data_IF_642007386857
#
_entry.id   IF_642007386857
#
_cell.length_a   1.000
_cell.length_b   1.000
_cell.length_c   1.000
_cell.angle_alpha   90.00
_cell.angle_beta   90.00
_cell.angle_gamma   90.00
#
_symmetry.space_group_name_H-M   'P 1'
#
loop_
_entity.id
_entity.type
_entity.pdbx_description
1 polymer ?
#
# COMPACT_ATOMS: atom_id res chain seq x y z
N UNK A 1 -3.80 5.04 -4.94
CA UNK A 1 -3.58 3.55 -4.65
C UNK A 1 -2.22 3.26 -5.41
N UNK A 2 -1.63 3.98 -6.48
CA UNK A 2 -0.04 4.20 -7.05
C UNK A 2 1.08 4.24 -6.33
N UNK A 3 1.82 3.97 -6.23
CA UNK A 3 3.32 4.61 -5.69
C UNK A 3 4.09 4.58 -6.37
N UNK A 4 4.47 5.51 -6.14
CA UNK A 4 6.17 6.35 -7.25
C UNK A 4 6.93 6.44 -6.06
N UNK A 5 8.39 5.92 -7.04
CA UNK A 5 9.67 7.31 -6.64
C UNK A 5 9.62 8.71 -7.18
N UNK A 6 9.34 9.36 -6.15
CA UNK A 6 9.15 11.06 -7.10
C UNK A 6 10.28 12.05 -5.95
N UNK A 7 10.17 12.98 -7.10
CA UNK A 7 11.40 14.37 -6.75
C UNK A 7 10.90 15.48 -6.40
N UNK A 8 11.48 15.70 -5.28
CA UNK A 8 10.60 17.09 -4.75
C UNK A 8 11.43 18.11 -5.70
N UNK A 9 10.15 18.46 -6.63
CA UNK A 9 11.07 19.85 -7.67
C UNK A 9 10.77 21.07 -7.00
N UNK A 10 9.94 21.44 -5.48
CA UNK A 10 10.55 22.92 -5.33
C UNK A 10 9.48 22.45 -3.86
N UNK A 11 9.94 23.08 -2.87
CA UNK A 11 9.30 23.83 -1.34
C UNK A 11 8.92 24.64 -1.47
N UNK A 12 7.68 24.74 -0.63
CA UNK A 12 6.81 25.84 -0.07
C UNK A 12 6.25 26.47 1.28
N UNK A 13 7.48 26.35 1.95
CA UNK A 13 7.21 26.55 3.22
C UNK A 13 5.66 27.63 3.75
N UNK A 14 5.45 28.61 3.05
CA UNK A 14 4.12 29.59 3.52
C UNK A 14 3.14 28.86 2.79
N UNK A 15 2.64 27.37 2.18
CA UNK A 15 1.78 25.98 1.76
C UNK A 15 1.92 25.26 2.64
N UNK A 16 3.10 24.98 3.67
CA UNK A 16 3.52 24.17 4.29
C UNK A 16 3.24 22.47 3.17
N UNK A 17 3.98 22.51 2.36
CA UNK A 17 3.79 21.77 0.86
C UNK A 17 5.11 21.85 0.28
N UNK A 18 5.31 20.46 -0.48
CA UNK A 18 5.54 20.39 -1.61
C UNK A 18 5.83 20.26 -2.70
N UNK A 19 6.08 20.45 -4.11
CA UNK A 19 5.41 20.40 -5.39
C UNK A 19 6.81 19.30 -5.62
N UNK A 20 6.18 17.62 -5.94
CA UNK A 20 7.07 16.71 -6.34
C UNK A 20 6.52 16.03 -8.00
N UNK A 21 7.31 15.85 -8.48
CA UNK A 21 7.81 15.04 -9.73
C UNK A 21 7.61 13.83 -9.63
N UNK A 22 6.33 13.23 -9.88
CA UNK A 22 6.36 11.74 -10.45
C UNK A 22 6.16 11.25 -11.05
N UNK A 23 6.67 11.64 -12.51
CA UNK A 23 6.51 11.44 -13.77
C UNK A 23 4.90 12.06 -14.82
N UNK A 24 4.20 12.49 -14.01
CA UNK A 24 3.31 13.04 -14.52
C UNK A 24 3.11 14.43 -14.88
N UNK A 25 2.16 14.96 -15.98
CA UNK A 25 2.03 16.10 -17.20
C UNK A 25 1.94 17.25 -15.64
N UNK A 26 1.34 16.87 -14.48
CA UNK A 26 1.22 18.00 -13.32
C UNK A 26 2.10 17.13 -12.36
N UNK A 27 2.82 18.66 -11.71
CA UNK A 27 3.30 18.49 -10.17
C UNK A 27 2.16 17.66 -9.28
N UNK A 28 2.69 17.11 -8.76
CA UNK A 28 1.83 16.63 -7.55
C UNK A 28 2.23 17.13 -6.09
N UNK A 29 1.17 17.20 -5.48
CA UNK A 29 1.42 17.91 -3.84
C UNK A 29 1.37 17.02 -2.68
N UNK A 30 2.60 17.21 -2.01
CA UNK A 30 2.80 16.59 -0.56
C UNK A 30 2.80 17.52 0.36
N UNK A 31 2.08 17.60 1.45
CA UNK A 31 1.74 18.59 2.49
C UNK A 31 2.21 18.09 3.80
N UNK A 32 2.75 18.75 4.45
CA UNK A 32 3.65 18.48 5.90
C UNK A 32 2.82 17.48 6.67
N UNK A 33 1.56 17.73 6.78
CA UNK A 33 0.67 16.20 7.30
C UNK A 33 0.80 15.25 6.59
N UNK A 34 1.25 14.70 5.57
CA UNK A 34 1.32 13.72 4.71
C UNK A 34 2.56 13.09 5.12
N UNK A 35 3.26 13.56 5.35
CA UNK A 35 4.74 13.14 5.24
C UNK A 35 4.62 12.72 7.10
N UNK A 36 4.90 11.26 6.77
CA UNK A 36 5.08 10.49 8.35
C UNK A 36 6.26 10.87 8.73
N UNK A 37 6.73 11.12 10.50
CA UNK A 37 8.12 10.26 10.44
C UNK A 37 7.73 9.02 11.17
N UNK A 38 9.72 8.50 10.46
CA UNK A 38 9.31 6.59 10.17
C UNK A 38 9.34 6.40 11.70
N UNK A 39 9.07 7.10 12.77
CA UNK A 39 8.68 6.47 14.14
C UNK A 39 8.20 6.09 15.29
N UNK A 40 6.83 6.69 15.18
CA UNK A 40 5.75 6.52 15.90
C UNK A 40 3.89 5.88 15.66
N UNK A 41 4.12 5.08 15.52
CA UNK A 41 3.25 4.30 15.57
C UNK A 41 2.85 3.38 16.85
N UNK A 42 3.28 4.08 17.96
CA UNK A 42 3.43 3.87 19.40
C UNK A 42 1.56 3.54 19.76
N UNK A 43 1.33 2.54 20.05
CA UNK A 43 0.13 1.97 20.58
C UNK A 43 0.32 2.12 21.68
N UNK A 44 -0.70 3.10 22.51
CA UNK A 44 -1.22 3.37 24.21
C UNK A 44 -0.06 4.79 24.40
N UNK A 45 -0.92 5.75 24.78
CA UNK A 45 -0.05 6.96 25.90
C UNK A 45 0.59 7.67 25.25
N UNK A 46 0.86 8.12 24.30
CA UNK A 46 1.43 9.70 23.59
C UNK A 46 0.13 9.87 22.44
N UNK A 47 -1.07 10.22 23.21
CA UNK A 47 -1.07 11.68 22.07
C UNK A 47 -0.78 12.69 22.39
N UNK A 48 0.89 12.58 22.47
CA UNK A 48 1.45 13.67 22.42
C UNK A 48 0.98 14.58 21.21
N UNK A 49 0.67 15.37 21.29
CA UNK A 49 0.33 16.61 20.45
C UNK A 49 1.35 16.49 19.07
N UNK A 50 0.76 16.10 18.25
CA UNK A 50 1.64 15.92 16.82
C UNK A 50 2.03 17.45 16.07
N UNK A 51 2.88 17.86 16.57
CA UNK A 51 2.95 18.86 15.75
C UNK A 51 4.30 18.92 14.43
N UNK A 52 2.82 18.78 13.03
CA UNK A 52 3.19 18.88 12.13
C UNK A 52 4.82 19.95 11.88
N UNK A 53 6.02 19.25 12.06
CA UNK A 53 7.07 20.22 11.54
C UNK A 53 7.22 21.09 10.05
N UNK A 54 7.80 21.90 9.94
CA UNK A 54 7.74 22.52 8.80
C UNK A 54 8.72 21.37 7.83
N UNK A 55 7.15 21.74 6.69
CA UNK A 55 7.34 21.10 5.43
C UNK A 55 9.02 21.70 5.12
N UNK A 56 10.20 22.58 5.34
CA UNK A 56 11.74 23.03 5.19
C UNK A 56 11.92 22.16 6.20
N UNK A 57 11.92 21.32 7.18
CA UNK A 57 13.02 20.35 7.42
C UNK A 57 12.56 18.91 7.57
N UNK A 58 11.32 18.89 6.72
CA UNK A 58 11.10 17.18 6.64
C UNK A 58 11.58 17.16 5.04
N UNK A 59 11.85 18.22 4.24
CA UNK A 59 11.78 17.35 2.55
C UNK A 59 12.64 18.61 2.09
N UNK A 60 13.65 18.57 1.28
CA UNK A 60 14.77 19.04 0.39
C UNK A 60 14.59 19.37 -1.23
N UNK A 61 14.69 20.42 -1.98
CA UNK A 61 14.91 20.35 -3.46
C UNK A 61 15.31 19.07 -3.95
N UNK A 62 14.88 18.66 -4.65
CA UNK A 62 16.05 17.60 -5.37
C UNK A 62 16.08 15.95 -4.84
N UNK A 63 15.47 15.84 -3.28
CA UNK A 63 15.31 14.40 -2.55
C UNK A 63 14.30 13.78 -3.34
N UNK A 64 14.96 12.29 -3.25
CA UNK A 64 14.53 11.28 -3.77
C UNK A 64 13.10 11.31 -2.84
N UNK A 65 11.74 10.47 -2.99
CA UNK A 65 11.08 10.10 -1.77
C UNK A 65 10.26 9.22 -2.30
N UNK A 66 9.65 8.13 -1.10
CA UNK A 66 8.54 7.15 -1.83
C UNK A 66 7.17 7.67 -1.73
N UNK A 67 5.99 7.88 -2.15
CA UNK A 67 4.79 8.23 -2.32
C UNK A 67 3.93 7.65 -2.80
N UNK A 68 2.78 7.89 -2.40
CA UNK A 68 1.32 7.79 -2.82
C UNK A 68 0.32 8.61 -2.95
N UNK A 69 -0.01 8.04 -4.29
CA UNK A 69 -1.37 9.15 -4.67
C UNK A 69 -2.52 8.89 -3.61
N UNK A 70 -2.92 9.48 -2.83
CA UNK A 70 -4.32 9.66 -2.23
C UNK A 70 -5.24 10.54 -2.87
N UNK A 71 -5.13 11.25 -4.17
CA UNK A 71 -5.90 11.92 -4.58
C UNK A 71 -5.24 12.13 -6.30
N UNK A 72 -6.06 11.65 -6.87
CA UNK A 72 -5.92 11.59 -8.72
C UNK A 72 -5.78 13.17 -9.06
N UNK A 73 -4.95 13.56 -10.14
CA UNK A 73 -5.30 14.84 -10.56
C UNK A 73 -6.47 14.89 -11.04
N UNK A 74 -7.11 16.43 -10.52
CA UNK A 74 -8.22 17.03 -11.16
C UNK A 74 -8.17 18.61 -11.72
N UNK A 75 -8.28 18.64 -12.96
CA UNK A 75 -8.91 19.86 -13.50
C UNK A 75 -7.48 20.44 -13.63
N UNK A 76 -6.83 21.69 -13.00
CA UNK A 76 -5.51 22.01 -12.87
C UNK A 76 -4.76 21.99 -12.03
N UNK A 77 -5.05 21.15 -11.08
CA UNK A 77 -4.74 20.42 -9.78
C UNK A 77 -3.94 19.05 -9.69
N UNK A 78 -2.33 19.25 -9.65
CA UNK A 78 -1.56 17.65 -9.31
C UNK A 78 -2.27 16.96 -8.17
N UNK A 79 -1.84 15.47 -8.31
CA UNK A 79 -2.41 14.52 -7.47
C UNK A 79 -1.99 15.28 -6.04
N UNK A 80 -2.48 15.05 -5.17
CA UNK A 80 -1.82 14.78 -3.65
C UNK A 80 -1.45 13.55 -3.44
N UNK A 81 -0.62 13.60 -2.55
CA UNK A 81 0.11 12.83 -2.05
C UNK A 81 0.38 12.20 -0.61
N UNK A 82 0.86 11.27 -0.49
CA UNK A 82 1.04 11.29 1.39
C UNK A 82 2.71 10.16 1.30
N UNK A 83 3.74 10.42 2.40
CA UNK A 83 4.10 9.46 2.20
C UNK A 83 4.12 8.24 3.50
N UNK A 84 3.10 8.12 3.96
CA UNK A 84 2.40 6.74 4.54
C UNK A 84 1.81 5.75 3.56
N UNK A 85 2.35 5.01 3.09
CA UNK A 85 2.40 4.06 2.28
C UNK A 85 1.49 2.89 2.65
N UNK A 86 0.11 2.80 2.11
CA UNK A 86 -0.56 1.40 2.62
C UNK A 86 -1.09 0.76 1.24
N UNK A 87 -0.91 -0.57 1.64
CA UNK A 87 -1.33 -1.93 0.53
C UNK A 87 -2.41 -2.22 0.91
N UNK A 88 -3.63 -2.36 0.18
CA UNK A 88 -4.66 -2.87 0.73
C UNK A 88 -5.11 -4.21 0.06
N UNK A 89 -5.26 -5.19 0.66
CA UNK A 89 -5.78 -6.13 -0.16
C UNK A 89 -7.25 -6.57 0.00
N UNK A 90 -7.81 -8.41 0.03
CA UNK A 90 -9.33 -8.25 0.68
C UNK A 90 -9.77 -7.77 1.81
N UNK A 91 -8.59 -8.80 2.74
CA UNK A 91 -8.98 -8.62 4.60
C UNK A 91 -8.18 -7.91 5.14
N UNK A 92 -6.84 -7.92 4.71
CA UNK A 92 -5.86 -6.97 5.38
C UNK A 92 -5.29 -5.75 4.25
N UNK A 93 -4.44 -5.13 5.06
CA UNK A 93 -4.12 -3.39 4.60
C UNK A 93 -2.51 -3.29 5.39
N UNK A 94 -1.68 -3.82 4.67
CA UNK A 94 -0.76 -3.44 5.24
C UNK A 94 0.17 -2.13 5.18
N UNK A 95 0.96 -2.11 6.41
CA UNK A 95 1.28 -0.71 6.53
C UNK A 95 3.09 -0.43 7.34
N UNK A 96 4.00 -0.44 5.97
CA UNK A 96 4.93 -0.54 6.21
C UNK A 96 5.64 0.46 7.42
N UNK A 97 6.16 -0.16 8.51
CA UNK A 97 7.08 0.44 9.18
C UNK A 97 6.08 0.79 10.45
N UNK A 98 5.04 0.32 10.54
CA UNK A 98 4.22 0.48 11.52
C UNK A 98 4.33 -0.74 12.42
N UNK A 99 3.87 -0.56 14.01
CA UNK A 99 4.31 -1.92 14.74
C UNK A 99 3.23 -2.60 15.20
N UNK A 100 1.81 -2.06 14.94
CA UNK A 100 0.96 -2.93 15.50
C UNK A 100 -0.31 -3.02 14.42
N UNK A 101 -1.49 -4.28 15.04
CA UNK A 101 -2.28 -4.95 14.17
C UNK A 101 -3.57 -3.87 14.72
N UNK A 102 -4.06 -3.18 13.99
CA UNK A 102 -5.07 -2.18 13.84
C UNK A 102 -6.37 -3.21 13.71
N UNK A 103 -7.87 -2.75 14.13
CA UNK A 103 -9.19 -3.45 13.75
C UNK A 103 -10.15 -2.72 13.03
N UNK A 104 -10.54 -2.66 12.22
CA UNK A 104 -11.80 -1.58 11.30
C UNK A 104 -12.64 -1.95 12.90
N UNK A 105 -13.23 -0.38 12.78
CA UNK A 105 -14.42 -0.24 14.23
C UNK A 105 -15.70 -0.74 14.04
N UNK A 106 -15.71 -0.69 12.33
CA UNK A 106 -16.93 -1.89 12.41
C UNK A 106 -17.35 -2.93 12.72
N UNK A 107 -16.36 -3.36 12.68
CA UNK A 107 -16.46 -5.21 13.61
C UNK A 107 -16.99 -4.90 15.23
N UNK A 108 -18.19 -4.85 15.50
CA UNK A 108 -18.65 -4.72 16.86
C UNK A 108 -18.34 -6.12 17.85
N UNK A 109 -17.77 -6.96 17.18
CA UNK A 109 -17.72 -8.03 18.43
C UNK A 109 -16.46 -8.38 18.64
N UNK A 110 -16.48 -7.77 20.10
CA UNK A 110 -15.04 -7.64 20.91
C UNK A 110 -14.08 -9.61 20.97
N UNK A 111 -14.94 -10.36 20.85
CA UNK A 111 -14.46 -11.77 20.57
C UNK A 111 -13.91 -11.86 18.89
N UNK A 112 -14.37 -11.16 18.01
CA UNK A 112 -13.83 -11.42 17.06
C UNK A 112 -12.41 -10.79 16.88
N UNK A 113 -13.00 -9.43 17.64
CA UNK A 113 -11.91 -8.23 17.36
C UNK A 113 -10.32 -9.11 17.81
N UNK A 114 -10.51 -9.88 19.18
CA UNK A 114 -9.54 -10.52 19.94
C UNK A 114 -8.65 -11.42 19.23
N UNK A 115 -10.11 -12.59 18.58
CA UNK A 115 -9.52 -13.30 17.39
C UNK A 115 -8.52 -13.07 16.55
N UNK A 116 -9.08 -11.95 15.58
CA UNK A 116 -8.58 -11.88 14.49
C UNK A 116 -7.18 -10.97 14.83
N UNK A 117 -7.05 -9.93 15.97
CA UNK A 117 -5.50 -9.47 16.00
C UNK A 117 -4.67 -10.44 16.60
N UNK A 118 -5.10 -11.42 17.08
CA UNK A 118 -4.39 -12.70 17.72
C UNK A 118 -3.26 -13.67 16.56
N UNK A 119 -4.22 -13.87 15.69
CA UNK A 119 -4.00 -14.14 14.22
C UNK A 119 -3.43 -13.33 13.69
N UNK A 120 -3.63 -12.05 13.20
CA UNK A 120 -2.50 -11.19 12.50
C UNK A 120 -1.66 -10.65 12.84
N UNK A 121 -1.37 -10.64 14.27
CA UNK A 121 -0.22 -10.33 15.02
C UNK A 121 0.86 -10.77 14.78
N UNK A 122 0.69 -12.66 14.71
CA UNK A 122 1.83 -13.42 14.16
C UNK A 122 2.69 -12.82 12.75
N UNK A 123 1.87 -12.34 12.12
CA UNK A 123 2.40 -12.15 10.88
C UNK A 123 2.93 -10.46 10.81
N UNK A 124 2.93 -9.41 12.36
CA UNK A 124 3.65 -8.39 12.17
C UNK A 124 5.03 -8.94 12.35
N UNK A 125 6.01 -8.16 11.80
CA UNK A 125 7.24 -7.79 11.67
C UNK A 125 8.02 -6.56 11.80
N UNK A 126 9.23 -6.26 11.67
CA UNK A 126 10.11 -5.18 11.31
C UNK A 126 9.70 -4.07 10.15
N UNK A 127 9.07 -5.12 9.22
CA UNK A 127 9.06 -4.54 7.73
C UNK A 127 6.59 -3.81 8.41
N UNK A 128 6.65 -4.12 8.57
CA UNK A 128 5.32 -3.76 8.91
C UNK A 128 4.03 -4.39 9.90
N UNK A 129 3.04 -3.58 9.96
CA UNK A 129 1.91 -4.01 10.70
C UNK A 129 0.57 -4.37 9.46
N UNK A 130 -0.62 -4.27 10.33
CA UNK A 130 -1.50 -4.58 9.56
C UNK A 130 -3.36 -3.52 10.46
N UNK A 131 -3.89 -3.64 9.22
CA UNK A 131 -4.83 -3.08 9.32
C UNK A 131 -6.11 -4.31 9.02
N UNK A 132 -7.15 -4.31 9.71
CA UNK A 132 -7.98 -6.02 10.17
C UNK A 132 -9.55 -4.85 9.00
N UNK A 133 -9.55 -5.23 7.70
CA UNK A 133 -10.98 -4.60 7.21
C UNK A 133 -12.14 -5.52 7.67
N UNK A 134 -13.20 -4.79 7.89
CA UNK A 134 -14.31 -5.56 7.94
C UNK A 134 -14.88 -6.61 7.02
N UNK A 135 -14.34 -7.10 5.92
CA UNK A 135 -14.44 -8.14 5.17
C UNK A 135 -13.56 -9.23 6.04
N UNK A 136 -12.73 -9.05 6.83
CA UNK A 136 -12.35 -10.08 7.59
C UNK A 136 -13.62 -10.76 8.65
N UNK A 137 -14.00 -10.50 8.78
CA UNK A 137 -15.22 -10.48 9.97
C UNK A 137 -15.76 -12.30 9.67
N UNK A 138 -15.34 -13.26 10.45
CA UNK A 138 -15.75 -14.61 10.21
C UNK A 138 -14.87 -15.25 9.25
N UNK A 139 -13.56 -14.71 8.97
CA UNK A 139 -12.75 -15.42 8.09
C UNK A 139 -11.94 -16.52 9.00
N UNK A 140 -11.13 -17.53 8.29
CA UNK A 140 -10.00 -18.47 9.21
C UNK A 140 -8.77 -17.73 8.89
N UNK A 141 -7.99 -18.79 9.72
CA UNK A 141 -6.75 -18.51 10.00
C UNK A 141 -5.94 -18.49 7.80
N UNK A 142 -6.23 -19.44 7.40
CA UNK A 142 -5.74 -19.57 6.39
C UNK A 142 -5.48 -18.65 5.46
N UNK A 143 -6.93 -17.94 5.12
CA UNK A 143 -7.20 -16.61 4.43
C UNK A 143 -6.62 -15.85 4.64
N UNK A 144 -6.61 -15.10 6.10
CA UNK A 144 -5.57 -14.18 6.98
C UNK A 144 -4.03 -14.40 6.61
N UNK A 145 -3.61 -15.80 6.51
CA UNK A 145 -2.40 -15.87 6.36
C UNK A 145 -1.87 -15.67 4.89
N UNK A 146 -3.14 -16.49 3.96
CA UNK A 146 -2.56 -15.72 2.37
C UNK A 146 -2.88 -14.44 1.98
N UNK A 147 -3.95 -13.82 2.95
CA UNK A 147 -3.56 -11.98 2.33
C UNK A 147 -2.55 -11.76 3.00
N UNK A 148 -2.06 -11.86 3.90
CA UNK A 148 -0.74 -11.23 4.93
C UNK A 148 0.52 -11.28 3.48
N UNK A 149 0.87 -13.05 3.29
CA UNK A 149 2.05 -13.38 2.45
C UNK A 149 1.74 -12.40 1.20
N UNK A 150 0.83 -12.76 0.57
CA UNK A 150 0.43 -11.52 -0.62
C UNK A 150 0.67 -10.04 -0.38
N UNK A 151 0.20 -9.49 0.21
CA UNK A 151 0.96 -7.82 0.81
C UNK A 151 2.53 -7.77 1.09
N UNK A 152 3.00 -8.93 1.64
CA UNK A 152 4.75 -8.87 1.70
C UNK A 152 5.49 -9.21 0.88
N UNK A 153 4.55 -10.05 -0.19
CA UNK A 153 5.35 -9.92 -1.36
C UNK A 153 5.21 -8.93 -2.24
N UNK A 154 3.97 -8.02 -1.79
CA UNK A 154 4.17 -6.79 -3.29
C UNK A 154 4.58 -6.37 -2.35
N UNK A 155 4.56 -5.94 -0.60
CA UNK A 155 6.06 -4.68 -0.64
C UNK A 155 7.52 -4.88 -0.58
N UNK A 156 8.01 -6.04 -0.85
CA UNK A 156 9.00 -6.69 -1.44
C UNK A 156 9.79 -6.21 -2.91
N UNK A 157 8.14 -6.49 -3.73
CA UNK A 157 8.78 -5.74 -5.06
C UNK A 157 8.32 -4.28 -4.84
N UNK A 158 7.94 -3.61 -4.44
CA UNK A 158 7.97 -1.93 -4.01
C UNK A 158 9.32 -1.67 -3.57
N UNK A 159 10.15 -2.56 -2.89
CA UNK A 159 11.28 -2.44 -2.41
C UNK A 159 12.07 -2.78 -3.26
N UNK A 160 12.10 -3.66 -3.85
CA UNK A 160 13.20 -3.73 -5.02
C UNK A 160 13.23 -3.27 -6.06
N UNK A 161 12.16 -2.53 -6.31
CA UNK A 161 11.77 -1.72 -7.89
C UNK A 161 12.11 -0.22 -6.99
N UNK A 162 12.11 0.21 -5.98
CA UNK A 162 12.71 1.57 -5.42
C UNK A 162 14.72 1.64 -5.30
N UNK A 163 15.22 0.44 -5.45
CA UNK A 163 16.04 -0.03 -5.27
C UNK A 163 17.42 0.23 -6.72
N UNK A 164 16.59 0.50 -7.59
CA UNK A 164 16.61 0.51 -9.05
C UNK A 164 17.31 2.19 -9.14
N UNK A 165 18.56 2.29 -9.89
CA UNK A 165 19.17 3.69 -10.43
C UNK A 165 18.26 4.44 -11.53
N UNK A 166 17.24 3.57 -12.21
CA UNK A 166 16.33 4.45 -13.50
C UNK A 166 15.40 4.47 -12.66
N UNK A 167 14.87 5.80 -12.07
CA UNK A 167 13.65 6.15 -10.93
C UNK A 167 12.97 7.14 -11.20
N UNK A 168 12.37 6.95 -12.63
CA UNK A 168 11.08 7.84 -13.11
C UNK A 168 10.04 7.29 -13.40
N UNK A 169 10.22 5.99 -12.16
CA UNK A 169 8.40 5.04 -12.57
C UNK A 169 7.97 4.52 -11.13
N UNK A 170 6.65 4.86 -11.61
CA UNK A 170 5.75 3.80 -10.63
C UNK A 170 6.33 2.74 -10.25
N UNK A 171 6.22 2.69 -8.56
CA UNK A 171 7.06 1.36 -8.13
C UNK A 171 5.92 0.41 -7.81
N UNK A 172 4.60 0.79 -7.73
CA UNK A 172 3.33 -0.17 -7.85
C UNK A 172 2.06 0.22 -8.17
N UNK A 173 1.23 -0.31 -9.15
CA UNK A 173 -0.14 0.30 -9.73
C UNK A 173 -1.64 -0.05 -8.56
N UNK A 174 -2.46 0.48 -9.22
CA UNK A 174 -3.82 -0.09 -9.02
C UNK A 174 -4.30 -1.15 -9.84
N UNK A 175 -4.74 -2.10 -9.20
CA UNK A 175 -4.91 -3.56 -9.95
C UNK A 175 -5.90 -3.46 -10.64
N UNK A 176 -5.89 -4.28 -12.08
CA UNK A 176 -6.85 -4.09 -13.06
C UNK A 176 -8.15 -4.83 -12.53
N UNK A 177 -9.14 -4.92 -12.94
CA UNK A 177 -10.16 -5.84 -12.67
C UNK A 177 -10.05 -7.11 -12.22
N UNK A 178 -9.69 -8.01 -13.45
CA UNK A 178 -8.95 -8.79 -13.56
C UNK A 178 -7.88 -9.75 -12.60
N UNK A 179 -7.08 -8.84 -12.56
CA UNK A 179 -6.14 -9.03 -11.17
C UNK A 179 -6.59 -8.87 -9.79
N UNK A 180 -7.46 -8.35 -9.60
CA UNK A 180 -8.36 -8.02 -8.45
C UNK A 180 -9.05 -9.34 -7.90
N UNK A 181 -10.10 -9.55 -9.47
CA UNK A 181 -10.51 -11.14 -8.91
C UNK A 181 -9.48 -12.32 -8.75
N UNK A 182 -8.44 -11.96 -9.46
CA UNK A 182 -7.38 -13.55 -9.02
C UNK A 182 -6.72 -13.26 -7.54
N UNK A 183 -6.36 -11.99 -7.26
CA UNK A 183 -6.25 -11.67 -5.72
C UNK A 183 -7.43 -12.28 -4.76
N UNK A 184 -8.41 -11.88 -5.17
CA UNK A 184 -9.66 -12.64 -4.28
C UNK A 184 -10.03 -13.90 -4.30
N UNK A 185 -9.83 -14.55 -5.13
CA UNK A 185 -9.92 -16.14 -5.44
C UNK A 185 -8.86 -17.04 -5.43
N UNK A 186 -7.41 -16.62 -4.75
CA UNK A 186 -6.14 -16.77 -4.58
C UNK A 186 -6.65 -18.11 -3.84
N UNK A 187 -7.29 -18.13 -2.97
CA UNK A 187 -7.44 -19.24 -2.11
C UNK A 187 -8.43 -20.06 -1.85
N UNK A 188 -9.51 -19.80 -3.50
CA UNK A 188 -10.17 -20.58 -3.41
C UNK A 188 -9.61 -21.92 -4.22
N UNK A 189 -9.77 -23.33 -4.11
CA UNK A 189 -10.40 -24.44 -5.26
C UNK A 189 -10.47 -23.92 -6.55
N UNK A 190 -9.36 -23.49 -7.26
CA UNK A 190 -9.59 -23.20 -8.53
C UNK A 190 -8.80 -24.65 -9.65
N UNK A 191 -10.09 -25.23 -10.56
CA UNK A 191 -9.41 -26.37 -11.36
C UNK A 191 -8.34 -25.38 -12.82
N UNK A 192 -9.57 -24.54 -12.86
CA UNK A 192 -8.64 -23.72 -14.60
C UNK A 192 -9.48 -22.27 -14.28
N UNK A 193 -8.48 -21.10 -15.06
CA UNK A 193 -8.94 -19.69 -15.13
C UNK A 193 -8.82 -19.78 -16.82
N UNK A 194 -9.43 -19.15 -17.15
CA UNK A 194 -10.00 -19.20 -18.72
C UNK A 194 -9.54 -17.51 -19.44
N UNK A 195 -8.96 -17.35 -20.02
CA UNK A 195 -8.97 -16.35 -20.72
C UNK A 195 -8.87 -15.82 -22.27
N UNK A 196 -9.93 -15.26 -22.53
CA UNK A 196 -10.20 -15.49 -23.94
C UNK A 196 -9.36 -14.53 -25.12
N UNK A 197 -8.84 -13.23 -24.09
CA UNK A 197 -8.44 -12.17 -24.34
C UNK A 197 -6.77 -12.40 -24.32
N UNK A 198 -5.64 -12.02 -25.26
CA UNK A 198 -4.12 -12.60 -25.38
C UNK A 198 -3.56 -11.72 -24.64
N UNK A 199 -3.92 -10.36 -24.37
CA UNK A 199 -3.69 -9.10 -23.80
C UNK A 199 -3.81 -9.53 -22.26
N UNK A 200 -4.81 -9.85 -21.73
CA UNK A 200 -5.46 -10.04 -20.70
C UNK A 200 -4.85 -11.46 -20.15
N UNK A 201 -4.61 -12.21 -20.83
CA UNK A 201 -3.70 -13.45 -20.36
C UNK A 201 -2.41 -13.35 -19.76
N UNK A 202 -1.61 -12.39 -21.04
CA UNK A 202 -0.14 -11.64 -20.88
C UNK A 202 0.12 -10.99 -19.36
N UNK A 203 -0.92 -9.97 -19.21
CA UNK A 203 -1.11 -9.10 -17.91
C UNK A 203 -1.33 -10.29 -16.54
N UNK A 204 -1.88 -11.43 -16.71
CA UNK A 204 -2.50 -11.69 -15.36
C UNK A 204 -1.42 -12.67 -15.26
N UNK A 205 -0.79 -13.72 -16.33
CA UNK A 205 0.63 -14.46 -16.33
C UNK A 205 1.58 -13.58 -15.69
N UNK A 206 2.60 -12.44 -16.05
CA UNK A 206 2.93 -11.78 -15.07
C UNK A 206 2.41 -11.32 -13.66
N UNK A 207 0.79 -11.14 -13.80
CA UNK A 207 0.39 -10.52 -12.00
C UNK A 207 0.75 -11.97 -11.22
N UNK A 208 0.15 -13.11 -11.58
CA UNK A 208 0.52 -14.17 -10.88
C UNK A 208 1.76 -14.52 -10.82
N UNK A 209 2.68 -14.45 -11.99
CA UNK A 209 4.02 -15.47 -11.36
C UNK A 209 5.34 -14.31 -11.12
N UNK A 210 4.63 -13.22 -10.22
CA UNK A 210 5.27 -11.82 -9.35
C UNK A 210 4.50 -11.70 -7.71
N UNK A 211 3.09 -12.20 -7.67
CA UNK A 211 2.37 -11.99 -6.67
C UNK A 211 1.49 -13.50 -5.99
N UNK A 212 1.44 -14.34 -7.08
CA UNK A 212 0.40 -15.21 -6.61
C UNK A 212 0.62 -16.68 -7.31
N UNK A 213 1.93 -16.93 -7.42
CA UNK A 213 2.88 -18.23 -8.02
C UNK A 213 1.64 -19.38 -8.42
N UNK A 214 0.89 -19.48 -7.23
CA UNK A 214 0.52 -20.85 -7.06
C UNK A 214 -1.03 -21.02 -8.29
N UNK A 215 -1.13 -19.60 -8.44
CA UNK A 215 -2.48 -19.64 -9.33
C UNK A 215 -1.73 -19.75 -11.12
N UNK A 216 -0.49 -19.40 -11.44
CA UNK A 216 0.31 -19.62 -12.36
C UNK A 216 -0.19 -20.86 -13.04
N UNK A 217 -0.14 -22.06 -12.96
CA UNK A 217 -0.07 -22.98 -13.57
C UNK A 217 -1.76 -23.20 -13.93
N UNK A 218 -2.71 -22.53 -13.38
CA UNK A 218 -4.06 -22.65 -13.71
C UNK A 218 -4.54 -21.68 -14.80
N UNK A 219 -3.94 -20.74 -15.27
CA UNK A 219 -4.27 -19.72 -16.78
C UNK A 219 -4.52 -20.50 -18.08
N UNK A 220 -4.88 -20.72 -18.42
CA UNK A 220 -5.29 -21.26 -19.43
C UNK A 220 -5.90 -20.05 -21.04
#
# INVERSE_FOLDING_TARGET
GYIYKGRVSRVLPGMQAAFVDIGLDKAAFLHASDIMPHTECVAGEEQKQFTVRDISELVRQGQDLMVQVVKDPLGTKGARLTTDITLPSRYLVFMPGASHVGVSQRIESESERERLKKVVAEYCDEQGGFIIRTAAEGVGEAELASDAAYLKRVWTKVMERKKRPQTRYQLYGELALAQRVLRDFADAELDRIRVDSRLTYEALLEFTSEYIPEMTSKLE
#
